data_IF_167155532668
#
_entry.id   IF_167155532668
#
_cell.length_a   1.000
_cell.length_b   1.000
_cell.length_c   1.000
_cell.angle_alpha   90.00
_cell.angle_beta   90.00
_cell.angle_gamma   90.00
#
_symmetry.space_group_name_H-M   'P 1'
#
loop_
_entity.id
_entity.type
_entity.pdbx_description
1 polymer ?
#
# COMPACT_ATOMS: atom_id res chain seq x y z
N UNK A 1 -3.80 -10.34 9.77
CA UNK A 1 -4.50 -9.10 10.23
C UNK A 1 -5.53 -9.70 11.12
N UNK A 2 -7.04 -9.75 10.63
CA UNK A 2 -7.65 -10.93 11.30
C UNK A 2 -7.35 -11.72 12.52
N UNK A 3 -6.55 -12.78 12.40
CA UNK A 3 -6.06 -13.83 13.21
C UNK A 3 -5.34 -13.23 14.35
N UNK A 4 -4.42 -11.90 13.80
CA UNK A 4 -3.95 -10.92 14.52
C UNK A 4 -4.72 -10.52 16.06
N UNK A 5 -5.62 -9.76 15.29
CA UNK A 5 -6.70 -9.07 16.14
C UNK A 5 -7.40 -10.24 16.96
N UNK A 6 -7.73 -11.43 16.43
CA UNK A 6 -8.51 -12.35 17.32
C UNK A 6 -7.55 -13.27 18.47
N UNK A 7 -6.11 -13.26 18.06
CA UNK A 7 -5.56 -13.57 19.24
C UNK A 7 -5.27 -12.42 20.13
N UNK A 8 -5.13 -11.76 20.11
CA UNK A 8 -5.36 -10.27 21.21
C UNK A 8 -5.99 -10.06 21.92
N UNK A 9 -7.79 -10.76 21.27
CA UNK A 9 -8.55 -11.04 22.11
C UNK A 9 -9.71 -11.91 22.69
N UNK A 10 -8.25 -13.09 22.56
CA UNK A 10 -8.69 -14.54 22.59
C UNK A 10 -7.96 -15.40 23.35
N UNK A 11 -6.79 -14.36 24.30
CA UNK A 11 -5.70 -15.20 24.93
C UNK A 11 -4.67 -15.92 24.00
N UNK A 12 -4.33 -15.06 22.36
CA UNK A 12 -3.51 -15.62 21.84
C UNK A 12 -3.68 -17.03 20.94
N UNK A 13 -5.03 -17.11 20.62
CA UNK A 13 -5.34 -18.15 20.00
C UNK A 13 -5.08 -17.68 18.78
N UNK A 14 -4.24 -18.62 17.52
CA UNK A 14 -3.90 -18.56 16.19
C UNK A 14 -2.19 -17.83 16.51
N UNK A 15 -2.28 -16.98 17.26
CA UNK A 15 -1.02 -16.34 17.58
C UNK A 15 0.37 -16.88 16.47
N UNK A 16 0.33 -18.24 17.19
CA UNK A 16 1.66 -19.30 16.15
C UNK A 16 1.30 -19.07 14.75
N UNK A 17 0.09 -19.06 14.38
CA UNK A 17 -0.11 -18.93 12.64
C UNK A 17 0.40 -18.07 12.12
N UNK A 18 0.12 -16.66 12.78
CA UNK A 18 0.61 -15.39 12.27
C UNK A 18 1.94 -15.32 12.18
N UNK A 19 2.76 -15.99 13.32
CA UNK A 19 3.80 -15.60 13.55
C UNK A 19 4.78 -16.53 12.27
N UNK A 20 4.42 -17.99 12.06
CA UNK A 20 4.65 -18.31 11.20
C UNK A 20 4.64 -17.92 9.93
N UNK A 21 3.18 -17.62 9.59
CA UNK A 21 3.06 -16.60 8.07
C UNK A 21 4.29 -15.63 7.87
N UNK A 22 4.17 -14.64 9.29
CA UNK A 22 5.67 -13.79 9.03
C UNK A 22 6.78 -14.08 9.00
N UNK A 23 7.18 -15.46 9.82
CA UNK A 23 8.85 -15.69 9.61
C UNK A 23 8.84 -16.50 7.76
N UNK A 24 7.56 -16.67 7.66
CA UNK A 24 7.79 -17.58 6.07
C UNK A 24 8.12 -16.17 5.08
N UNK A 25 7.11 -15.30 5.32
CA UNK A 25 7.09 -13.92 4.54
C UNK A 25 8.44 -13.07 4.26
N UNK A 26 9.34 -13.33 5.40
CA UNK A 26 10.45 -12.67 6.09
C UNK A 26 11.73 -13.54 5.09
N UNK A 27 11.44 -15.16 5.07
CA UNK A 27 12.26 -15.91 4.50
C UNK A 27 12.21 -16.11 2.92
N UNK A 28 11.07 -16.32 2.49
CA UNK A 28 11.07 -16.94 1.40
C UNK A 28 10.68 -16.79 0.44
N UNK A 29 9.74 -15.45 0.65
CA UNK A 29 8.91 -14.15 0.04
C UNK A 29 9.32 -13.00 -0.32
N UNK A 30 10.11 -12.46 -0.20
CA UNK A 30 11.09 -11.45 -0.45
C UNK A 30 11.65 -11.28 -2.23
N UNK A 31 11.33 -10.23 -2.56
CA UNK A 31 12.04 -10.19 -4.42
C UNK A 31 13.30 -10.02 -4.06
N UNK A 32 13.78 -10.69 -4.72
CA UNK A 32 15.76 -10.76 -4.35
C UNK A 32 16.12 -9.30 -5.23
N UNK A 33 15.19 -8.63 -5.58
CA UNK A 33 16.23 -7.42 -6.68
C UNK A 33 15.61 -6.16 -5.89
N UNK A 34 14.70 -5.99 -5.01
CA UNK A 34 13.58 -5.12 -4.53
C UNK A 34 13.72 -5.01 -3.24
N UNK A 35 13.85 -6.61 -2.22
CA UNK A 35 13.49 -6.22 -1.15
C UNK A 35 11.95 -7.00 -0.61
N UNK A 36 11.12 -6.39 -1.78
CA UNK A 36 9.81 -6.06 -1.36
C UNK A 36 9.38 -7.34 -0.88
N UNK A 37 7.98 -7.64 -0.40
CA UNK A 37 7.22 -8.90 -0.50
C UNK A 37 6.38 -9.41 -2.08
N UNK A 38 6.95 -10.22 -2.81
CA UNK A 38 6.96 -10.49 -3.53
C UNK A 38 5.48 -10.55 -4.24
N UNK A 39 4.74 -10.07 -5.51
CA UNK A 39 2.97 -9.43 -5.57
C UNK A 39 2.37 -10.81 -5.96
N UNK A 40 3.02 -11.94 -6.05
CA UNK A 40 2.62 -13.23 -6.90
C UNK A 40 3.03 -14.48 -6.41
N UNK A 41 2.71 -15.51 -5.58
CA UNK A 41 3.22 -16.72 -5.44
C UNK A 41 2.51 -17.79 -6.43
N UNK A 42 2.85 -18.75 -6.54
CA UNK A 42 2.46 -19.99 -6.80
C UNK A 42 1.23 -20.73 -5.82
N UNK A 43 0.67 -21.27 -6.22
CA UNK A 43 -0.86 -22.13 -5.42
C UNK A 43 0.44 -22.97 -4.42
N UNK A 44 1.02 -23.68 -4.77
CA UNK A 44 1.93 -24.27 -3.44
C UNK A 44 2.61 -23.35 -2.78
N UNK A 45 2.68 -21.85 -2.80
CA UNK A 45 3.33 -20.90 -2.37
C UNK A 45 4.89 -20.71 -2.28
N UNK A 46 5.27 -21.51 -3.70
CA UNK A 46 6.75 -21.23 -4.18
C UNK A 46 6.75 -19.82 -4.97
N UNK A 47 8.05 -19.26 -4.96
CA UNK A 47 7.53 -17.76 -5.87
C UNK A 47 8.12 -18.04 -7.15
N UNK A 48 6.98 -17.01 -8.13
CA UNK A 48 7.16 -17.28 -9.29
C UNK A 48 8.21 -16.14 -10.04
N UNK A 49 9.19 -17.20 -10.39
CA UNK A 49 10.49 -16.29 -11.41
C UNK A 49 9.76 -15.60 -12.12
N UNK A 50 10.23 -14.47 -12.33
CA UNK A 50 10.38 -13.28 -13.62
C UNK A 50 8.98 -12.23 -13.43
N UNK A 51 8.48 -12.47 -12.35
CA UNK A 51 7.31 -11.55 -11.85
C UNK A 51 7.59 -10.52 -11.10
N UNK A 52 6.81 -9.44 -11.28
CA UNK A 52 7.50 -8.28 -11.10
C UNK A 52 6.69 -7.70 -9.73
N UNK A 53 7.60 -7.09 -9.28
CA UNK A 53 6.78 -6.60 -7.74
C UNK A 53 6.12 -5.47 -8.24
N UNK A 54 4.74 -5.32 -7.91
CA UNK A 54 3.73 -4.00 -8.42
C UNK A 54 3.84 -2.72 -6.90
N UNK A 55 3.43 -1.72 -7.09
CA UNK A 55 3.84 -0.79 -6.51
C UNK A 55 2.01 -0.74 -5.98
N UNK A 56 0.97 -1.17 -6.28
CA UNK A 56 0.10 -1.33 -5.94
C UNK A 56 -0.08 -2.65 -4.54
N UNK A 57 0.44 -3.41 -4.58
CA UNK A 57 0.96 -4.82 -3.96
C UNK A 57 1.30 -4.42 -2.86
N UNK A 58 2.16 -3.80 -3.15
CA UNK A 58 3.74 -3.92 -2.08
C UNK A 58 3.06 -2.59 -1.46
N UNK A 59 1.98 -1.55 -1.30
CA UNK A 59 1.63 -0.58 -0.84
C UNK A 59 0.27 -1.25 0.46
N UNK A 60 -0.08 -2.12 -0.37
CA UNK A 60 -1.26 -2.87 0.78
C UNK A 60 -0.71 -3.30 1.49
N UNK A 61 0.55 -4.47 1.00
CA UNK A 61 0.67 -5.21 2.10
C UNK A 61 1.90 -4.28 3.31
N UNK A 62 2.38 -3.44 2.78
CA UNK A 62 2.86 -2.00 4.13
C UNK A 62 1.67 -1.28 4.86
N UNK A 63 0.38 -1.43 4.24
CA UNK A 63 -0.29 -0.57 5.19
C UNK A 63 -1.34 -2.07 6.03
N UNK A 64 -1.30 -2.84 5.50
CA UNK A 64 -1.87 -4.22 6.00
C UNK A 64 -1.25 -4.55 7.42
N UNK A 65 0.56 -4.85 7.05
CA UNK A 65 1.26 -5.28 8.04
C UNK A 65 1.59 -4.68 9.18
N UNK A 66 1.54 -2.89 9.18
CA UNK A 66 0.87 -2.51 10.16
C UNK A 66 0.64 -2.86 11.24
N UNK A 67 -1.00 -3.58 11.13
CA UNK A 67 -1.24 -4.14 12.03
C UNK A 67 -1.08 -5.54 12.13
N UNK A 68 0.15 -6.39 11.99
CA UNK A 68 0.42 -7.28 12.14
C UNK A 68 1.92 -7.50 12.85
N UNK A 69 2.85 -7.34 12.13
CA UNK A 69 4.12 -6.69 12.48
C UNK A 69 4.47 -5.35 12.08
N UNK A 70 4.86 -4.68 12.92
CA UNK A 70 5.14 -3.23 13.00
C UNK A 70 6.31 -3.56 12.07
N UNK A 71 7.46 -4.13 12.76
CA UNK A 71 9.02 -3.54 12.36
C UNK A 71 9.18 -4.29 10.75
N UNK A 72 8.44 -5.05 10.46
CA UNK A 72 8.15 -5.91 9.34
C UNK A 72 7.87 -4.19 7.81
N UNK A 73 6.87 -3.89 8.87
CA UNK A 73 6.16 -3.04 7.98
C UNK A 73 7.08 -1.61 7.91
N UNK A 74 7.57 -1.29 8.61
CA UNK A 74 8.73 -0.47 8.77
C UNK A 74 9.79 -0.39 7.28
N UNK A 75 9.96 -1.51 7.76
CA UNK A 75 11.33 -1.97 6.72
C UNK A 75 10.61 -2.47 5.34
N UNK A 76 9.19 -2.48 4.98
CA UNK A 76 9.03 -2.58 3.75
C UNK A 76 8.46 -1.09 3.13
N UNK A 77 7.76 -0.36 4.07
CA UNK A 77 7.68 0.76 3.42
C UNK A 77 8.78 1.74 3.44
N UNK A 78 10.31 1.47 4.05
CA UNK A 78 11.40 2.25 3.91
C UNK A 78 11.49 1.93 2.18
N UNK A 79 11.98 0.64 1.74
CA UNK A 79 11.98 -0.10 0.49
C UNK A 79 11.61 0.03 -0.48
N UNK A 80 9.78 0.19 -0.28
CA UNK A 80 8.74 0.82 -1.24
C UNK A 80 9.49 2.22 -1.52
N UNK A 81 9.37 3.12 -0.50
CA UNK A 81 9.51 4.52 -0.56
C UNK A 81 10.75 4.67 -1.48
N UNK A 82 12.20 4.38 -1.28
CA UNK A 82 12.89 4.01 -2.31
C UNK A 82 13.17 3.56 -3.27
N UNK A 83 12.05 2.63 -3.71
CA UNK A 83 12.25 2.12 -5.28
C UNK A 83 11.11 2.73 -5.75
N UNK A 84 9.82 3.07 -5.30
CA UNK A 84 8.47 2.73 -5.78
C UNK A 84 8.36 4.57 -5.85
N UNK A 85 8.66 5.57 -4.74
CA UNK A 85 8.36 7.14 -4.76
C UNK A 85 8.59 7.45 -6.07
N UNK A 86 7.64 8.18 -6.38
CA UNK A 86 8.10 9.18 -7.46
C UNK A 86 7.34 10.89 -6.85
N UNK A 87 8.46 11.69 -7.04
CA UNK A 87 8.22 13.03 -6.53
C UNK A 87 8.30 13.58 -7.99
N UNK A 88 7.02 14.51 -7.91
CA UNK A 88 6.72 16.21 -8.82
C UNK A 88 5.57 16.91 -8.47
N UNK A 89 5.20 17.50 -9.54
CA UNK A 89 3.77 18.20 -9.67
C UNK A 89 2.71 17.08 -9.22
N UNK A 90 2.66 15.95 -9.68
CA UNK A 90 1.87 14.57 -8.71
C UNK A 90 2.82 14.07 -8.61
N UNK A 91 2.73 13.31 -7.36
CA UNK A 91 3.27 12.79 -6.31
C UNK A 91 2.90 11.61 -6.08
N UNK A 92 3.46 10.67 -6.11
CA UNK A 92 3.04 8.98 -5.85
C UNK A 92 3.91 7.67 -6.22
N UNK A 93 3.11 6.66 -6.03
CA UNK A 93 3.78 5.31 -6.07
C UNK A 93 4.00 5.23 -7.47
N UNK A 94 5.17 4.81 -7.85
CA UNK A 94 4.71 4.16 -9.49
C UNK A 94 4.17 3.00 -9.16
N UNK A 95 3.55 2.13 -10.58
CA UNK A 95 3.33 0.62 -10.49
C UNK A 95 4.56 -0.28 -10.26
N UNK A 96 5.33 0.28 -11.30
CA UNK A 96 6.23 -0.73 -11.72
C UNK A 96 8.08 -0.11 -11.29
N UNK A 97 8.70 -0.89 -10.56
CA UNK A 97 10.05 -0.54 -10.06
C UNK A 97 10.67 0.24 -11.30
N UNK A 98 10.74 -0.58 -12.46
CA UNK A 98 11.96 -0.34 -13.69
C UNK A 98 11.52 0.33 -14.82
N UNK A 99 10.06 0.50 -14.60
CA UNK A 99 9.87 1.15 -16.12
C UNK A 99 8.44 1.91 -15.26
N UNK A 100 8.12 3.29 -16.71
CA UNK A 100 7.20 3.81 -15.73
C UNK A 100 6.38 4.05 -17.33
N UNK A 101 5.37 3.64 -17.76
CA UNK A 101 4.22 3.55 -18.79
C UNK A 101 3.61 5.34 -18.58
N UNK A 102 3.38 5.76 -20.15
CA UNK A 102 2.84 7.22 -20.01
C UNK A 102 1.64 7.28 -19.67
N UNK A 103 0.70 6.25 -20.13
CA UNK A 103 -0.42 5.99 -19.96
C UNK A 103 -0.24 4.15 -19.93
N UNK A 104 -1.56 3.78 -19.22
CA UNK A 104 -1.28 2.28 -19.18
C UNK A 104 -2.99 1.74 -18.35
N UNK A 105 -3.35 0.36 -18.52
CA UNK A 105 -4.47 0.20 -17.70
C UNK A 105 -3.85 -1.09 -17.11
N UNK A 106 -4.08 -0.89 -15.67
CA UNK A 106 -3.67 -2.25 -14.93
C UNK A 106 -5.11 -2.69 -14.10
N UNK A 107 -4.97 -3.92 -13.60
CA UNK A 107 -5.90 -4.02 -13.25
C UNK A 107 -6.69 -4.04 -11.92
N UNK A 108 -5.10 -3.91 -10.83
CA UNK A 108 -4.83 -3.40 -9.56
C UNK A 108 -4.56 -2.45 -9.35
N UNK A 109 -4.15 -1.84 -10.21
CA UNK A 109 -3.08 -0.50 -10.06
C UNK A 109 -4.51 0.56 -10.67
N UNK A 110 -5.42 0.64 -11.35
CA UNK A 110 -5.91 1.74 -12.40
C UNK A 110 -5.50 1.50 -13.33
N UNK A 111 -5.83 3.35 -14.08
CA UNK A 111 -4.91 4.04 -14.82
C UNK A 111 -3.47 4.39 -14.79
N UNK A 112 -2.75 3.78 -15.04
CA UNK A 112 -1.49 4.12 -14.26
C UNK A 112 -0.97 5.23 -15.60
N UNK A 113 -0.93 6.42 -14.75
CA UNK A 113 -0.39 7.98 -15.49
C UNK A 113 0.99 8.21 -15.02
N UNK A 114 1.75 8.80 -16.35
CA UNK A 114 3.14 8.97 -16.31
C UNK A 114 3.76 8.05 -15.05
N UNK A 115 3.63 6.91 -15.17
CA UNK A 115 3.94 5.66 -14.05
C UNK A 115 3.24 5.69 -12.98
N UNK A 116 2.54 6.13 -12.75
CA UNK A 116 1.52 6.34 -11.39
C UNK A 116 0.47 5.17 -11.11
N UNK A 117 0.61 4.61 -9.97
CA UNK A 117 -0.50 4.02 -9.37
C UNK A 117 -1.34 4.62 -8.24
N UNK A 118 -2.85 4.69 -9.18
CA UNK A 118 -4.10 5.39 -8.35
C UNK A 118 -4.17 4.70 -7.09
N UNK A 119 -4.33 3.10 -7.20
CA UNK A 119 -4.03 2.44 -5.82
C UNK A 119 -2.50 1.91 -5.16
N UNK A 120 -1.66 1.88 -6.19
CA UNK A 120 -0.48 2.08 -4.81
C UNK A 120 -0.21 3.40 -4.33
N UNK A 121 -0.73 4.77 -4.82
CA UNK A 121 -0.44 5.49 -4.28
C UNK A 121 -1.39 5.95 -2.44
N UNK A 122 -2.83 5.47 -3.44
CA UNK A 122 -3.71 5.37 -2.34
C UNK A 122 -3.42 4.65 -1.06
N UNK A 123 -3.17 3.41 -1.09
CA UNK A 123 -2.64 2.44 -0.17
C UNK A 123 -1.44 2.72 0.82
N UNK A 124 -0.61 3.38 -0.33
CA UNK A 124 0.74 3.75 0.28
C UNK A 124 0.21 5.15 1.93
N UNK A 125 -0.73 5.61 1.75
CA UNK A 125 -1.38 6.80 2.51
C UNK A 125 -1.37 5.73 3.70
N UNK A 126 -1.64 4.88 3.83
CA UNK A 126 -1.99 3.88 5.27
C UNK A 126 -0.48 3.56 6.14
N UNK A 127 0.39 3.38 5.21
CA UNK A 127 1.50 3.69 5.79
C UNK A 127 2.37 4.43 6.33
N UNK A 128 2.11 5.58 5.18
CA UNK A 128 2.63 6.66 5.32
C UNK A 128 2.16 7.59 6.98
N UNK A 129 0.68 7.44 6.92
CA UNK A 129 0.14 7.60 7.87
C UNK A 129 0.19 7.17 9.08
N UNK A 130 0.49 5.81 9.24
CA UNK A 130 0.86 5.04 10.78
C UNK A 130 2.04 5.58 10.88
N UNK A 131 3.52 5.54 9.96
CA UNK A 131 4.40 5.80 10.56
C UNK A 131 4.82 7.62 10.31
N UNK A 132 3.69 8.39 10.45
CA UNK A 132 4.10 9.81 10.49
C UNK A 132 4.81 10.35 9.68
N UNK A 133 4.90 9.78 8.26
CA UNK A 133 5.78 10.35 6.97
C UNK A 133 4.91 11.57 6.43
N UNK A 134 4.96 12.67 7.51
CA UNK A 134 4.17 13.81 6.75
C UNK A 134 4.13 14.68 5.46
N UNK A 135 5.40 14.36 5.06
CA UNK A 135 6.00 14.63 3.63
C UNK A 135 5.44 13.73 2.98
N UNK A 136 5.13 12.61 2.43
CA UNK A 136 4.53 11.68 1.42
C UNK A 136 3.43 11.85 1.92
N UNK A 137 2.81 12.00 2.57
CA UNK A 137 1.06 12.08 3.04
C UNK A 137 0.77 12.94 2.45
N UNK A 138 1.53 14.50 2.77
CA UNK A 138 0.65 15.53 2.30
C UNK A 138 1.44 15.87 0.46
N UNK A 139 1.88 14.83 0.31
CA UNK A 139 2.20 14.80 -1.65
C UNK A 139 1.44 14.18 -2.12
N UNK A 140 0.95 13.25 -1.35
CA UNK A 140 -0.20 11.65 -1.77
C UNK A 140 -1.63 13.23 -1.91
N UNK A 141 -2.04 13.69 -0.70
CA UNK A 141 -3.45 14.31 -0.84
C UNK A 141 -3.19 15.42 -1.78
N UNK A 142 -1.88 16.46 -1.89
CA UNK A 142 -1.84 17.44 -2.64
C UNK A 142 -2.34 17.03 -4.37
N UNK A 143 -1.59 16.03 -4.45
CA UNK A 143 -2.03 15.01 -5.55
C UNK A 143 -3.12 14.39 -5.46
N UNK A 144 -3.91 13.97 -5.01
CA UNK A 144 -5.45 13.43 -4.75
C UNK A 144 -6.49 14.92 -5.03
N UNK A 145 -5.72 16.30 -4.58
CA UNK A 145 -6.66 17.04 -4.82
C UNK A 145 -6.63 18.20 -6.12
N UNK A 146 -5.41 17.87 -6.43
CA UNK A 146 -5.38 18.41 -8.60
C UNK A 146 -5.58 17.49 -9.16
N UNK A 147 -5.84 15.53 -9.02
CA UNK A 147 -6.32 14.94 -10.16
C UNK A 147 -7.90 14.74 -10.04
N UNK A 148 -8.25 14.87 -8.21
CA UNK A 148 -9.31 14.07 -7.80
C UNK A 148 -10.36 15.35 -7.52
N UNK A 149 -10.02 16.92 -7.47
CA UNK A 149 -11.14 18.00 -7.05
C UNK A 149 -11.62 17.68 -5.79
N UNK A 150 -11.82 17.79 -5.05
CA UNK A 150 -12.90 17.89 -3.90
C UNK A 150 -14.04 18.93 -3.95
N UNK A 151 -15.15 17.94 -4.20
CA UNK A 151 -16.38 18.55 -4.00
C UNK A 151 -17.04 18.65 -2.75
N UNK A 152 -16.96 19.79 -2.09
CA UNK A 152 -17.76 19.80 -0.70
C UNK A 152 -18.80 20.82 -0.52
N UNK A 153 -19.95 19.74 -0.32
CA UNK A 153 -21.59 19.76 -0.28
C UNK A 153 -21.70 20.05 1.30
N UNK A 154 -22.07 20.78 1.87
CA UNK A 154 -22.92 21.30 3.31
C UNK A 154 -21.19 20.15 4.06
N UNK A 155 -21.73 19.16 5.02
CA UNK A 155 -21.02 18.83 5.81
C UNK A 155 -20.29 17.34 4.78
N UNK A 156 -20.74 17.40 3.76
CA UNK A 156 -19.62 16.15 2.69
C UNK A 156 -18.58 16.54 2.03
N UNK A 157 -17.58 15.27 2.15
CA UNK A 157 -16.61 15.67 0.88
C UNK A 157 -17.03 14.57 -0.55
N UNK A 158 -16.60 14.89 -1.33
CA UNK A 158 -16.64 14.03 -2.45
C UNK A 158 -15.71 14.40 -3.14
N UNK A 159 -14.64 13.29 -3.98
CA UNK A 159 -13.48 12.99 -4.83
C UNK A 159 -14.17 13.04 -6.21
N UNK A 160 -14.29 14.06 -6.85
CA UNK A 160 -14.99 14.14 -8.62
C UNK A 160 -14.68 12.88 -9.27
N UNK A 161 -14.02 12.46 -9.43
CA UNK A 161 -12.53 10.96 -10.16
C UNK A 161 -13.09 10.19 -9.21
N UNK A 162 -13.31 9.96 -8.09
CA UNK A 162 -13.02 8.38 -7.09
C UNK A 162 -13.83 7.41 -7.70
N UNK A 163 -14.61 7.12 -8.42
CA UNK A 163 -15.38 6.47 -9.29
C UNK A 163 -14.36 5.88 -10.62
N UNK A 164 -13.43 6.56 -10.87
CA UNK A 164 -12.35 6.41 -12.20
C UNK A 164 -11.63 6.16 -11.54
N UNK A 165 -10.66 6.26 -10.92
CA UNK A 165 -9.74 5.79 -10.07
C UNK A 165 -9.74 4.39 -9.64
N UNK A 166 -9.42 3.36 -9.49
CA UNK A 166 -10.15 2.62 -8.99
C UNK A 166 -10.31 2.02 -7.34
N UNK A 167 -9.56 3.26 -6.73
CA UNK A 167 -9.12 3.32 -5.66
C UNK A 167 -10.30 4.29 -5.41
N UNK A 168 -11.54 4.17 -4.21
CA UNK A 168 -12.97 5.28 -3.84
C UNK A 168 -12.43 5.51 -2.64
N UNK A 169 -13.35 6.45 -2.50
CA UNK A 169 -13.29 7.31 -1.09
C UNK A 169 -13.21 6.86 0.48
N UNK A 170 -13.60 5.50 0.50
CA UNK A 170 -13.86 4.33 1.76
C UNK A 170 -12.39 3.81 1.52
N UNK A 171 -11.43 3.81 0.60
CA UNK A 171 -9.97 2.81 1.21
C UNK A 171 -9.34 4.46 0.81
N UNK A 172 -9.47 5.77 1.18
CA UNK A 172 -8.84 6.60 0.82
C UNK A 172 -9.12 7.35 2.75
N UNK A 173 -10.50 6.99 2.82
CA UNK A 173 -10.58 7.46 4.60
C UNK A 173 -9.69 6.37 5.45
N UNK A 174 -9.94 5.42 5.01
CA UNK A 174 -9.43 3.95 5.83
C UNK A 174 -7.96 4.57 6.03
N UNK A 175 -7.36 4.59 4.84
CA UNK A 175 -5.68 5.05 5.09
C UNK A 175 -5.41 6.61 5.77
N UNK A 176 -6.25 7.32 5.50
CA UNK A 176 -5.74 8.32 6.30
C UNK A 176 -6.18 8.74 7.48
N UNK A 177 -6.99 7.29 7.88
CA UNK A 177 -7.04 6.74 9.54
C UNK A 177 -6.31 5.63 10.20
N UNK A 178 -5.47 5.23 9.30
CA UNK A 178 -4.29 3.82 9.77
C UNK A 178 -3.64 4.54 10.95
N UNK A 179 -4.12 4.84 12.06
CA UNK A 179 -3.21 5.20 12.91
C UNK A 179 -2.86 3.98 14.01
N UNK A 180 -1.51 4.17 14.57
CA UNK A 180 -1.36 3.34 15.78
C UNK A 180 -2.47 3.57 16.88
N UNK A 181 -2.82 1.97 16.95
CA UNK A 181 -3.69 1.59 17.77
C UNK A 181 -2.91 1.95 19.50
N UNK A 182 -3.90 3.08 20.36
CA UNK A 182 -3.58 3.49 21.58
C UNK A 182 -3.91 2.36 22.25
N UNK A 183 -3.37 1.22 22.10
CA UNK A 183 -3.12 -0.40 22.99
C UNK A 183 -2.59 -0.38 24.29
#
# INVERSE_FOLDING_TARGET
>A
MALKQYAALNKGEYASTVDTWVDKAKKQWLDPKTGLLVSFLNVDGSQITDMPTKGSYSALNCSYLTLIDRKFAQEQYSLLKSSFWKEGTLSGMKEYHDHSPILGMDIDAGPVIMGLSPSGTAFSTGAATFFNDNEVRSNILRTAEICGNTLSSGNKKHYALANIALVGEAIMLAMRTNAPANL
#
